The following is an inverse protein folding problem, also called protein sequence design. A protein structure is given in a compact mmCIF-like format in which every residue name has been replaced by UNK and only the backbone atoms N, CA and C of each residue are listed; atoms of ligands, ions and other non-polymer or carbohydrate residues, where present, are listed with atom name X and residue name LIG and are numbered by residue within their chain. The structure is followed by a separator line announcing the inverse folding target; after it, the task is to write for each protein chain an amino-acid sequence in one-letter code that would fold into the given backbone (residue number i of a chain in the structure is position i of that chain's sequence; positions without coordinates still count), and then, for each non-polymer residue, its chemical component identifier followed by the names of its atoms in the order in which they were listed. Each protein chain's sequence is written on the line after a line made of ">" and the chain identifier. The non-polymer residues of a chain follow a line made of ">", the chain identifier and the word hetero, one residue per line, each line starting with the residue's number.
data_IF_057149408667
#
_entry.id   IF_057149408667
#
_cell.length_a   1.000
_cell.length_b   1.000
_cell.length_c   1.000
_cell.angle_alpha   90.00
_cell.angle_beta   90.00
_cell.angle_gamma   90.00
#
_symmetry.space_group_name_H-M   'P 1'
#
loop_
_entity.id
_entity.type
_entity.pdbx_description
1 polymer ?
#
# COMPACT_ATOMS: atom_id res chain seq x y z
N UNK A 1 -85.47 -0.68 48.59
CA UNK A 1 -86.01 -0.73 47.60
C UNK A 1 -85.17 -0.49 46.70
N UNK A 2 -84.70 -0.81 46.01
CA UNK A 2 -84.15 -1.82 44.78
C UNK A 2 -83.10 -1.64 44.04
N UNK A 3 -82.87 -3.31 43.87
CA UNK A 3 -82.02 -3.41 42.53
C UNK A 3 -81.13 -2.18 41.99
N UNK A 4 -79.45 -2.56 41.80
CA UNK A 4 -79.08 -3.91 41.04
C UNK A 4 -78.89 -3.59 39.56
N UNK A 5 -77.18 -3.59 38.98
CA UNK A 5 -77.19 -4.09 38.16
C UNK A 5 -75.78 -4.09 37.91
N UNK A 6 -75.44 -5.55 37.30
CA UNK A 6 -73.76 -5.82 37.09
C UNK A 6 -73.02 -4.94 36.18
N UNK A 7 -72.46 -4.21 35.68
CA UNK A 7 -71.63 -3.51 34.53
C UNK A 7 -70.08 -4.65 34.33
N UNK A 8 -70.07 -5.40 33.44
CA UNK A 8 -68.66 -6.37 33.38
C UNK A 8 -67.93 -5.27 32.42
N UNK A 9 -66.77 -6.02 33.47
CA UNK A 9 -65.26 -6.09 32.80
C UNK A 9 -64.98 -6.47 30.95
N UNK A 10 -64.65 -5.74 30.44
CA UNK A 10 -63.97 -5.78 28.99
C UNK A 10 -62.36 -5.34 29.25
N UNK A 11 -61.76 -6.64 29.38
CA UNK A 11 -60.53 -6.38 29.45
C UNK A 11 -59.75 -5.77 27.98
N UNK A 12 -58.87 -4.95 27.92
CA UNK A 12 -58.61 -4.37 26.55
C UNK A 12 -56.86 -5.15 26.97
N UNK A 13 -56.90 -6.33 26.01
CA UNK A 13 -55.44 -6.62 25.93
C UNK A 13 -54.63 -5.73 25.21
N UNK A 14 -53.57 -4.70 25.93
CA UNK A 14 -52.44 -3.98 25.81
C UNK A 14 -50.96 -5.25 25.07
N UNK A 15 -51.84 -5.22 23.31
CA UNK A 15 -50.45 -5.42 23.06
C UNK A 15 -49.32 -4.53 23.12
N UNK A 16 -47.89 -5.24 23.57
CA UNK A 16 -46.95 -4.88 23.03
C UNK A 16 -46.61 -4.80 21.84
N UNK A 17 -46.29 -3.89 21.06
CA UNK A 17 -45.37 -4.12 19.78
C UNK A 17 -43.73 -3.68 20.00
N UNK A 18 -42.79 -4.69 20.24
CA UNK A 18 -41.59 -4.46 20.73
C UNK A 18 -41.37 -3.80 19.06
N UNK A 19 -41.24 -2.77 18.65
CA UNK A 19 -40.52 -1.95 17.39
C UNK A 19 -39.05 -2.71 17.59
N UNK A 20 -38.20 -3.61 17.04
CA UNK A 20 -37.19 -3.71 16.70
C UNK A 20 -36.42 -2.31 15.72
N UNK A 21 -35.62 -1.32 16.69
CA UNK A 21 -35.37 -0.68 15.67
C UNK A 21 -33.99 -1.21 14.85
N UNK A 22 -33.82 -1.49 13.74
CA UNK A 22 -33.02 -2.09 13.16
C UNK A 22 -32.18 -0.52 12.59
N UNK A 23 -31.07 0.07 13.63
CA UNK A 23 -29.96 0.92 13.37
C UNK A 23 -29.33 0.25 12.58
N UNK A 24 -28.80 1.17 10.99
CA UNK A 24 -28.24 1.27 10.10
C UNK A 24 -26.49 0.86 11.08
N UNK A 25 -26.36 -1.10 11.06
CA UNK A 25 -24.99 -0.75 10.60
C UNK A 25 -23.93 -0.41 10.14
N UNK A 26 -23.43 1.16 10.77
CA UNK A 26 -22.28 1.36 10.05
C UNK A 26 -21.31 0.69 10.30
N UNK A 27 -20.96 -0.11 9.45
CA UNK A 27 -19.28 -0.51 8.56
C UNK A 27 -18.50 0.58 9.09
N UNK A 28 -17.94 0.73 9.67
CA UNK A 28 -16.80 2.13 10.00
C UNK A 28 -15.63 0.62 9.14
N UNK A 29 -15.41 1.02 8.04
CA UNK A 29 -14.03 0.46 6.95
C UNK A 29 -13.11 1.08 7.66
N UNK A 30 -12.13 0.06 9.00
CA UNK A 30 -11.17 0.88 9.68
C UNK A 30 -9.89 0.94 8.66
N UNK A 31 -9.21 2.53 7.97
CA UNK A 31 -8.93 2.71 6.94
C UNK A 31 -7.62 1.57 7.02
N UNK A 32 -7.25 0.56 6.31
CA UNK A 32 -5.83 -0.07 6.28
C UNK A 32 -4.37 0.89 6.74
N UNK A 33 -3.92 1.03 7.74
CA UNK A 33 -3.06 1.54 8.99
C UNK A 33 -1.82 1.08 7.37
N UNK A 34 -1.62 2.16 6.38
CA UNK A 34 -0.54 2.27 5.80
C UNK A 34 0.41 2.59 6.50
N UNK A 35 1.56 1.53 6.30
CA UNK A 35 2.91 1.76 7.31
C UNK A 35 3.07 1.25 8.57
N UNK A 36 2.34 0.18 8.83
CA UNK A 36 3.13 -0.51 10.58
C UNK A 36 3.68 -1.89 10.31
N UNK A 37 4.83 -1.82 9.63
CA UNK A 37 5.71 -2.47 9.54
C UNK A 37 6.81 -2.51 10.96
N UNK A 38 6.79 -4.09 11.28
CA UNK A 38 7.47 -4.48 12.54
C UNK A 38 9.12 -4.08 12.14
N UNK A 39 9.70 -3.69 13.13
CA UNK A 39 11.14 -4.27 12.78
C UNK A 39 11.18 -5.46 13.54
N UNK A 40 12.29 -6.08 13.16
CA UNK A 40 12.67 -7.87 12.80
C UNK A 40 14.07 -7.51 13.29
N UNK A 41 14.55 -8.22 13.80
CA UNK A 41 16.04 -8.78 14.14
C UNK A 41 16.49 -8.93 12.85
N UNK A 42 17.50 -8.49 12.24
CA UNK A 42 17.90 -9.28 10.87
C UNK A 42 19.17 -10.41 11.35
N UNK A 43 19.80 -11.18 10.54
CA UNK A 43 20.92 -11.38 10.73
C UNK A 43 22.02 -10.36 10.06
N UNK A 44 23.55 -10.40 10.14
CA UNK A 44 24.29 -9.76 9.72
C UNK A 44 24.65 -9.78 8.29
N UNK A 45 24.79 -10.81 7.61
CA UNK A 45 24.71 -10.75 6.46
C UNK A 45 23.50 -10.54 5.67
N UNK A 46 22.25 -11.07 5.96
CA UNK A 46 21.38 -10.38 5.47
C UNK A 46 21.11 -8.81 5.56
N UNK A 47 21.06 -7.90 6.75
CA UNK A 47 21.49 -6.58 6.72
C UNK A 47 22.59 -6.00 5.89
N UNK A 48 23.53 -6.77 5.86
CA UNK A 48 24.94 -6.17 5.02
C UNK A 48 24.70 -6.61 3.48
N UNK A 49 23.41 -7.28 3.09
CA UNK A 49 22.65 -7.56 1.49
C UNK A 49 22.15 -6.43 1.47
N UNK A 50 20.94 -6.04 1.89
CA UNK A 50 19.92 -4.93 2.39
C UNK A 50 20.55 -3.92 1.79
N UNK A 51 22.17 -3.81 3.35
CA UNK A 51 22.43 -2.14 3.30
C UNK A 51 23.41 -2.19 2.17
N UNK A 52 23.97 -2.82 1.26
CA UNK A 52 24.71 -3.21 -0.33
C UNK A 52 23.95 -2.27 -1.20
N UNK A 53 22.45 -3.31 -1.44
CA UNK A 53 21.16 -3.20 -2.44
C UNK A 53 20.77 -1.49 -2.07
N UNK A 54 20.69 -0.76 -0.98
CA UNK A 54 20.30 0.60 -1.01
C UNK A 54 21.55 1.88 -1.25
N UNK A 55 22.29 1.52 -1.08
CA UNK A 55 23.86 2.15 -1.01
C UNK A 55 24.23 2.55 -2.62
N UNK A 56 23.50 1.44 -3.55
CA UNK A 56 24.05 2.05 -4.60
C UNK A 56 23.85 3.42 -5.27
N UNK A 57 24.51 4.32 -5.48
CA UNK A 57 24.05 5.32 -6.61
C UNK A 57 23.05 5.14 -7.54
N UNK A 58 23.05 6.44 -8.31
CA UNK A 58 21.73 7.32 -8.76
C UNK A 58 21.28 5.80 -10.09
N UNK A 59 19.79 6.11 -10.38
CA UNK A 59 19.69 5.12 -11.63
C UNK A 59 20.62 5.49 -12.65
N UNK A 60 20.87 4.66 -13.75
CA UNK A 60 21.42 5.15 -14.88
C UNK A 60 20.25 5.18 -15.50
N UNK A 61 20.67 5.84 -17.09
CA UNK A 61 19.43 5.71 -18.09
C UNK A 61 19.27 4.26 -18.42
N UNK A 62 17.90 3.94 -18.34
CA UNK A 62 17.40 2.61 -18.60
C UNK A 62 18.37 2.10 -19.67
N UNK A 63 18.76 1.05 -19.70
CA UNK A 63 19.69 0.21 -21.12
C UNK A 63 18.41 -0.79 -21.51
N UNK A 64 18.71 -0.76 -22.65
CA UNK A 64 17.38 -1.64 -23.57
C UNK A 64 17.88 -2.63 -24.11
N UNK A 65 17.87 -4.01 -24.30
CA UNK A 65 18.89 -4.95 -25.35
C UNK A 65 18.09 -5.45 -26.48
N UNK A 66 16.93 -4.16 -26.98
CA UNK A 66 16.47 -4.19 -28.18
C UNK A 66 15.69 -3.03 -28.85
N UNK A 67 15.46 -2.76 -29.68
CA UNK A 67 14.16 -1.26 -30.22
C UNK A 67 12.84 -1.45 -29.70
N UNK A 68 12.47 -3.08 -29.65
CA UNK A 68 11.28 -3.26 -29.01
C UNK A 68 10.81 -3.11 -27.60
N UNK A 69 12.05 -3.73 -26.52
CA UNK A 69 11.95 -3.40 -25.14
C UNK A 69 11.60 -1.94 -24.98
N UNK A 70 12.60 -0.83 -25.64
CA UNK A 70 12.47 0.30 -25.56
C UNK A 70 10.83 0.79 -26.13
N UNK A 71 10.39 0.60 -27.06
CA UNK A 71 9.02 0.76 -27.88
C UNK A 71 8.19 0.52 -26.54
N UNK A 72 8.18 -0.88 -26.05
CA UNK A 72 7.28 -1.48 -25.25
C UNK A 72 7.37 -0.35 -23.81
N UNK A 73 8.90 0.09 -23.14
CA UNK A 73 9.03 0.83 -22.00
C UNK A 73 8.15 2.24 -22.46
N UNK A 74 8.50 3.20 -23.46
CA UNK A 74 7.78 4.32 -23.97
C UNK A 74 6.34 3.76 -24.27
N UNK A 75 5.62 2.68 -24.63
CA UNK A 75 3.94 2.87 -24.72
C UNK A 75 3.60 2.93 -23.19
N UNK A 76 4.55 1.98 -21.76
CA UNK A 76 4.23 1.85 -20.30
C UNK A 76 4.67 3.23 -20.38
N UNK A 77 5.21 3.90 -20.47
CA UNK A 77 5.34 5.11 -19.37
C UNK A 77 4.77 6.51 -20.13
N UNK A 78 4.44 6.11 -21.50
CA UNK A 78 3.12 7.16 -22.23
C UNK A 78 1.84 6.63 -21.24
N UNK A 79 1.37 5.62 -21.21
CA UNK A 79 0.21 5.40 -20.38
C UNK A 79 -0.04 5.39 -19.06
N UNK A 80 1.08 4.77 -18.04
CA UNK A 80 1.12 4.77 -17.00
C UNK A 80 1.09 7.21 -16.71
N UNK A 81 1.89 7.60 -16.94
CA UNK A 81 1.72 8.91 -16.82
C UNK A 81 0.31 9.55 -17.51
N UNK A 82 -0.50 9.12 -18.43
CA UNK A 82 -1.71 9.40 -18.71
C UNK A 82 -2.85 9.61 -16.99
N UNK A 83 -2.97 7.88 -16.76
CA UNK A 83 -3.57 7.55 -15.64
C UNK A 83 -3.01 8.22 -14.42
N UNK A 84 -1.81 8.43 -14.14
CA UNK A 84 -1.31 9.11 -13.24
C UNK A 84 -1.49 10.80 -13.07
N UNK A 85 -1.81 11.28 -13.87
CA UNK A 85 -1.97 12.78 -14.37
C UNK A 85 -3.40 13.39 -13.39
N UNK A 86 -4.40 12.64 -13.12
CA UNK A 86 -5.10 13.51 -12.14
C UNK A 86 -4.32 13.28 -10.52
N UNK A 87 -3.49 12.78 -10.29
CA UNK A 87 -2.89 12.53 -9.10
C UNK A 87 -1.50 13.22 -8.84
N UNK A 88 -0.65 13.29 -10.22
CA UNK A 88 0.64 14.37 -9.96
C UNK A 88 0.64 15.13 -11.61
N UNK A 89 -0.10 16.03 -11.30
CA UNK A 89 -0.51 17.09 -12.56
C UNK A 89 0.62 17.45 -13.40
N UNK A 90 1.99 17.85 -12.57
CA UNK A 90 2.84 18.51 -13.53
C UNK A 90 3.71 16.85 -14.17
N UNK A 91 3.20 17.34 -15.38
CA UNK A 91 4.18 16.00 -16.30
C UNK A 91 6.08 16.06 -16.36
N UNK A 92 6.22 16.62 -16.05
CA UNK A 92 7.61 16.62 -15.16
C UNK A 92 8.06 15.45 -13.90
N UNK A 93 7.63 16.22 -13.28
CA UNK A 93 7.53 15.32 -11.81
C UNK A 93 6.85 13.79 -12.19
N UNK A 94 6.24 13.86 -12.87
CA UNK A 94 5.09 12.91 -13.18
C UNK A 94 6.27 11.71 -13.84
N UNK A 95 6.74 11.78 -14.90
CA UNK A 95 8.18 11.05 -15.87
C UNK A 95 8.86 10.69 -15.31
N UNK A 96 9.41 11.67 -14.18
CA UNK A 96 10.59 11.36 -13.46
C UNK A 96 10.73 10.05 -12.07
N UNK A 97 8.72 10.49 -11.62
CA UNK A 97 8.56 9.52 -10.68
C UNK A 97 8.60 7.79 -11.24
N UNK A 98 7.98 8.21 -12.54
CA UNK A 98 7.62 6.46 -13.42
C UNK A 98 9.44 6.25 -13.40
N UNK A 99 9.84 6.87 -14.19
CA UNK A 99 11.52 6.40 -14.54
C UNK A 99 11.92 5.82 -13.45
N UNK A 100 12.27 6.87 -12.52
CA UNK A 100 12.45 6.35 -11.08
C UNK A 100 11.91 4.63 -10.54
N UNK A 101 10.18 4.85 -10.58
CA UNK A 101 10.06 3.54 -10.48
C UNK A 101 9.95 2.19 -11.07
N UNK A 102 9.89 2.49 -12.15
CA UNK A 102 10.87 1.82 -13.07
C UNK A 102 11.73 0.75 -13.16
N UNK A 103 12.82 1.92 -13.05
CA UNK A 103 13.75 1.31 -12.71
C UNK A 103 14.38 0.53 -11.46
N UNK A 104 13.73 1.07 -10.42
CA UNK A 104 14.07 0.53 -8.74
C UNK A 104 12.55 -1.03 -8.81
N UNK A 105 12.12 -0.95 -9.06
CA UNK A 105 10.85 -2.10 -9.25
C UNK A 105 12.52 -3.35 -10.60
N UNK A 106 11.95 -3.29 -11.51
CA UNK A 106 12.99 -3.98 -12.38
C UNK A 106 14.28 -4.34 -11.74
N UNK A 107 15.13 -3.68 -10.82
CA UNK A 107 16.12 -3.57 -10.33
C UNK A 107 16.21 -4.64 -8.80
N UNK A 108 14.40 -4.53 -8.30
CA UNK A 108 14.64 -5.59 -7.32
C UNK A 108 14.10 -6.63 -7.59
N UNK A 109 13.51 -7.31 -9.16
CA UNK A 109 13.14 -7.97 -9.39
C UNK A 109 11.81 -7.89 -9.42
N UNK A 110 11.35 -6.92 -8.94
CA UNK A 110 9.62 -6.68 -8.77
C UNK A 110 8.79 -6.21 -10.48
N UNK A 111 7.43 -6.49 -10.61
CA UNK A 111 6.71 -5.69 -11.75
C UNK A 111 6.41 -4.29 -11.51
N UNK A 112 6.94 -3.74 -12.26
CA UNK A 112 6.40 -1.88 -12.01
C UNK A 112 4.84 -1.58 -11.59
N UNK A 113 3.76 -2.83 -12.41
CA UNK A 113 2.90 -2.95 -12.02
C UNK A 113 2.15 -3.26 -10.30
N UNK A 114 3.02 -3.94 -9.90
CA UNK A 114 2.44 -4.19 -8.32
C UNK A 114 3.32 -3.10 -7.44
N UNK A 115 4.33 -2.62 -7.79
CA UNK A 115 5.24 -1.34 -7.47
C UNK A 115 4.25 -0.29 -7.40
N UNK A 116 3.75 0.05 -8.45
CA UNK A 116 2.46 1.46 -8.36
C UNK A 116 1.09 0.83 -7.80
N UNK A 117 0.65 -0.16 -7.42
CA UNK A 117 -0.48 -0.82 -6.77
C UNK A 117 0.10 -0.47 -5.43
N UNK A 118 1.42 -0.86 -4.98
CA UNK A 118 1.52 -0.25 -3.28
C UNK A 118 1.44 0.40 -3.32
N UNK A 119 2.21 1.38 -4.18
CA UNK A 119 2.49 3.23 -3.97
C UNK A 119 0.85 3.65 -4.04
N UNK A 120 -0.05 3.40 -4.60
CA UNK A 120 -1.34 3.63 -4.32
C UNK A 120 -2.13 3.63 -3.42
N UNK A 121 -1.98 2.51 -2.43
CA UNK A 121 -2.27 1.68 -1.38
C UNK A 121 -1.55 2.41 -0.08
N UNK A 122 -0.42 2.89 -0.63
CA UNK A 122 0.53 3.31 0.82
C UNK A 122 0.44 4.71 1.18
N UNK A 123 0.39 5.55 -0.32
CA UNK A 123 0.34 7.22 -0.26
C UNK A 123 -0.69 8.01 -1.21
N UNK A 124 -1.51 7.19 -1.71
CA UNK A 124 -1.87 7.60 -3.25
C UNK A 124 -1.04 8.72 -3.76
N UNK A 125 0.18 8.16 -4.26
CA UNK A 125 1.29 8.90 -4.60
C UNK A 125 1.78 10.29 -4.62
N UNK A 126 1.57 10.30 -2.89
CA UNK A 126 1.97 11.50 -2.37
C UNK A 126 3.95 11.15 -1.88
N UNK A 127 4.28 12.57 -2.46
CA UNK A 127 5.78 12.30 -1.69
C UNK A 127 5.56 12.58 -0.46
N UNK A 128 5.46 13.36 0.76
CA UNK A 128 5.60 14.00 1.45
C UNK A 128 4.57 12.98 2.69
N UNK A 129 4.08 12.08 2.42
CA UNK A 129 2.81 11.31 3.00
C UNK A 129 3.92 11.06 4.23
N UNK A 130 3.00 10.87 5.75
CA UNK A 130 3.50 10.36 6.77
C UNK A 130 2.02 9.92 7.36
N UNK A 131 2.55 9.02 8.20
CA UNK A 131 1.41 8.23 8.90
C UNK A 131 1.54 8.01 10.24
N UNK A 132 0.27 7.85 10.64
CA UNK A 132 0.62 7.77 12.31
C UNK A 132 1.49 7.33 13.05
N UNK A 133 1.67 6.37 12.25
CA UNK A 133 2.93 5.06 12.57
C UNK A 133 4.67 5.40 12.33
N UNK A 134 4.54 6.59 11.54
CA UNK A 134 5.86 7.63 11.24
C UNK A 134 6.33 6.64 9.80
N UNK A 135 5.10 6.16 9.29
CA UNK A 135 5.82 5.93 8.11
C UNK A 135 6.34 6.74 6.82
N UNK A 136 7.06 6.88 5.94
CA UNK A 136 7.32 7.77 5.61
C UNK A 136 6.95 7.58 3.43
N UNK A 137 6.58 8.96 2.95
CA UNK A 137 6.87 8.75 1.49
C UNK A 137 5.76 8.40 0.63
N UNK A 138 6.36 7.71 -0.56
CA UNK A 138 5.56 6.93 -1.36
C UNK A 138 5.11 5.56 -0.86
N UNK A 139 6.06 4.91 -1.00
CA UNK A 139 6.30 3.22 -0.36
C UNK A 139 6.07 3.51 1.35
N UNK A 140 5.39 4.17 1.98
CA UNK A 140 5.41 4.46 3.66
C UNK A 140 6.65 3.78 4.41
N UNK A 141 7.66 3.83 4.46
CA UNK A 141 9.04 3.41 4.30
C UNK A 141 9.09 3.66 5.90
N UNK A 142 9.22 3.06 6.85
CA UNK A 142 9.45 3.32 8.49
C UNK A 142 10.92 3.62 8.37
N UNK A 143 11.21 5.10 9.55
CA UNK A 143 12.24 5.64 9.65
C UNK A 143 13.51 4.13 10.37
N UNK A 144 12.98 3.52 10.69
CA UNK A 144 14.01 2.48 11.61
C UNK A 144 14.68 1.43 10.43
N UNK A 145 14.36 1.66 9.12
CA UNK A 145 15.08 1.10 8.35
C UNK A 145 16.08 1.67 7.59
N UNK A 146 15.83 2.98 7.75
CA UNK A 146 17.07 4.24 7.59
C UNK A 146 17.98 4.14 8.46
N UNK A 147 17.99 3.51 9.40
CA UNK A 147 19.20 3.01 10.50
C UNK A 147 19.56 1.96 10.29
N UNK A 148 18.86 0.26 10.25
CA UNK A 148 19.38 -0.45 10.10
C UNK A 148 20.28 -0.99 8.72
N UNK A 149 19.36 -0.20 7.51
CA UNK A 149 19.87 -0.97 6.19
C UNK A 149 20.47 0.64 5.52
N UNK A 150 20.41 1.73 6.15
CA UNK A 150 21.22 3.01 5.02
C UNK A 150 21.98 3.67 6.37
N UNK A 151 22.23 4.90 6.13
CA UNK A 151 22.90 6.13 6.23
C UNK A 151 22.12 6.31 7.32
N UNK A 152 21.16 6.21 8.39
CA UNK A 152 20.56 6.47 9.46
C UNK A 152 19.76 8.05 9.30
N UNK A 153 20.18 8.49 8.37
CA UNK A 153 18.98 9.66 7.77
C UNK A 153 17.95 9.50 7.26
N UNK A 154 16.48 8.96 8.10
CA UNK A 154 15.33 9.23 8.04
C UNK A 154 14.42 9.55 7.55
N UNK A 155 15.16 11.15 7.04
CA UNK A 155 14.95 12.72 6.29
C UNK A 155 14.57 12.03 5.17
N UNK A 156 16.07 11.06 4.15
CA UNK A 156 16.12 11.37 3.16
C UNK A 156 15.03 10.36 2.62
N UNK A 157 13.86 9.43 3.12
CA UNK A 157 13.27 8.94 2.97
C UNK A 157 11.83 9.56 2.36
N UNK A 158 11.65 10.77 2.13
CA UNK A 158 10.97 11.79 1.13
C UNK A 158 11.96 12.05 -0.14
N UNK A 159 13.39 11.99 -0.37
CA UNK A 159 13.81 11.44 -1.78
C UNK A 159 13.39 10.36 -2.52
N UNK A 160 12.35 11.12 -3.71
CA UNK A 160 11.99 10.05 -4.52
C UNK A 160 12.72 8.47 -4.87
N UNK A 161 13.93 8.17 -5.94
CA UNK A 161 14.68 7.22 -5.21
C UNK A 161 15.06 6.68 -4.33
N UNK A 162 15.47 7.57 -3.03
CA UNK A 162 15.41 6.95 -1.96
C UNK A 162 14.33 5.96 -1.51
N UNK A 163 12.85 6.95 -1.28
CA UNK A 163 11.91 6.03 -0.75
C UNK A 163 11.72 4.79 -1.69
N UNK A 164 11.76 4.44 -3.16
CA UNK A 164 11.45 4.07 -4.15
C UNK A 164 12.54 2.48 -3.89
N UNK A 165 13.56 3.09 -3.67
CA UNK A 165 14.74 1.91 -3.34
C UNK A 165 14.47 1.04 -2.32
N UNK A 166 14.35 1.69 -1.19
CA UNK A 166 14.19 1.10 -0.04
C UNK A 166 13.01 0.17 0.26
N UNK A 167 11.53 0.85 -0.28
CA UNK A 167 10.86 -0.01 -0.43
C UNK A 167 10.50 -1.31 -1.58
N UNK A 168 11.04 -1.27 -2.29
CA UNK A 168 11.56 -2.16 -3.30
C UNK A 168 12.29 -3.03 -2.91
N UNK A 169 13.35 -2.71 -2.34
CA UNK A 169 14.86 -4.20 -1.46
C UNK A 169 13.67 -4.54 -0.37
N UNK A 170 13.19 -3.58 0.13
CA UNK A 170 12.07 -4.65 1.26
C UNK A 170 10.69 -5.19 0.97
N UNK A 171 10.14 -4.80 0.16
CA UNK A 171 9.34 -5.83 -0.08
C UNK A 171 10.25 -7.02 -1.22
N UNK A 172 11.26 -6.68 -2.09
CA UNK A 172 11.92 -7.85 -2.21
C UNK A 172 12.47 -8.59 -0.95
N UNK A 173 13.14 -8.39 0.15
CA UNK A 173 13.66 -9.27 0.92
C UNK A 173 12.42 -9.83 1.96
N UNK A 174 11.06 -9.43 1.85
CA UNK A 174 10.16 -10.23 2.21
C UNK A 174 9.50 -11.38 1.58
N UNK A 175 9.52 -11.04 0.23
CA UNK A 175 8.81 -11.81 -0.42
C UNK A 175 9.82 -12.93 -1.11
N UNK A 176 11.30 -12.99 -1.02
CA UNK A 176 12.47 -14.31 -0.51
C UNK A 176 12.18 -14.67 0.52
N UNK A 177 11.52 -13.81 1.72
CA UNK A 177 11.79 -14.60 2.87
C UNK A 177 10.34 -15.36 2.95
N UNK A 178 9.35 -15.67 2.48
CA UNK A 178 8.08 -16.10 2.47
C UNK A 178 8.29 -17.11 1.07
N UNK A 179 8.79 -17.67 0.46
CA UNK A 179 9.30 -18.66 -0.76
C UNK A 179 8.87 -17.49 -2.13
N UNK A 180 8.91 -16.42 -2.13
CA UNK A 180 7.89 -16.66 -3.10
C UNK A 180 6.37 -15.71 -2.58
N UNK A 181 5.89 -15.86 -2.03
CA UNK A 181 4.15 -15.59 -1.11
C UNK A 181 4.23 -14.74 -1.41
N UNK A 182 3.31 -13.97 -2.15
CA UNK A 182 3.33 -12.41 -2.64
C UNK A 182 1.69 -11.89 -1.59
N UNK A 183 1.54 -12.59 -1.10
CA UNK A 183 0.13 -12.07 -0.41
C UNK A 183 0.74 -12.33 1.23
N UNK A 184 1.53 -13.13 1.67
CA UNK A 184 2.35 -12.89 2.89
C UNK A 184 3.30 -11.91 2.98
N UNK A 185 4.22 -11.57 1.74
CA UNK A 185 4.86 -10.66 1.70
C UNK A 185 4.15 -9.09 2.16
N UNK A 186 3.39 -9.48 1.18
CA UNK A 186 2.47 -8.19 1.42
C UNK A 186 1.98 -8.04 2.48
N UNK A 187 1.70 -8.68 3.06
CA UNK A 187 1.41 -8.55 4.88
C UNK A 187 2.16 -8.40 5.41
N UNK A 188 3.36 -8.93 5.54
CA UNK A 188 4.83 -8.71 6.45
C UNK A 188 4.79 -7.35 6.36
N UNK A 189 4.96 -6.52 4.75
CA UNK A 189 5.14 -5.05 4.26
C UNK A 189 4.22 -4.09 5.43
N UNK A 190 3.39 -4.63 5.05
CA UNK A 190 2.34 -3.55 5.90
C UNK A 190 2.20 -4.14 7.61
N UNK A 191 2.82 -5.17 8.17
CA UNK A 191 2.98 -5.49 9.65
C UNK A 191 1.47 -5.95 9.78
N UNK A 192 0.85 -6.92 8.71
CA UNK A 192 -0.67 -7.41 8.94
C UNK A 192 -0.28 -9.04 8.56
N UNK A 193 0.81 -9.76 8.35
CA UNK A 193 1.04 -11.11 8.21
C UNK A 193 0.17 -12.07 8.26
N UNK A 194 -0.39 -12.75 6.99
CA UNK A 194 -1.33 -13.36 7.25
C UNK A 194 -2.80 -13.24 7.09
N UNK A 195 -3.43 -11.98 7.02
CA UNK A 195 -4.41 -11.24 6.92
C UNK A 195 -4.49 -10.74 5.35
N UNK A 196 -5.72 -10.65 4.59
CA UNK A 196 -5.59 -10.53 2.81
C UNK A 196 -6.06 -9.43 2.91
N UNK A 197 -7.05 -8.61 3.67
CA UNK A 197 -7.22 -7.20 3.80
C UNK A 197 -6.00 -6.33 2.51
N UNK A 198 -4.77 -6.17 3.24
CA UNK A 198 -4.03 -5.27 3.04
C UNK A 198 -3.35 -6.07 1.44
N UNK A 199 -3.17 -6.95 1.45
CA UNK A 199 -2.79 -7.88 -0.17
C UNK A 199 -4.00 -7.78 -0.98
N UNK A 200 -4.83 -7.55 -0.77
CA UNK A 200 -5.81 -7.77 -1.30
C UNK A 200 -6.19 -6.37 -2.50
N UNK A 201 -5.99 -5.41 -1.43
CA UNK A 201 -5.93 -3.70 -1.84
C UNK A 201 -4.90 -3.70 -2.70
N UNK A 202 -3.56 -4.10 -2.80
CA UNK A 202 -2.44 -4.07 -3.23
C UNK A 202 -3.04 -4.59 -4.78
N UNK A 203 -2.82 -5.89 -4.88
CA UNK A 203 -3.32 -6.59 -5.70
C UNK A 203 -4.69 -6.26 -6.86
N UNK A 204 -5.15 -5.98 -6.10
CA UNK A 204 -6.69 -4.76 -6.40
C UNK A 204 -6.15 -3.61 -7.45
N UNK A 205 -5.30 -3.12 -6.59
CA UNK A 205 -4.76 -1.69 -7.18
C UNK A 205 -4.02 -1.98 -8.48
N UNK A 206 -2.74 -3.24 -8.48
CA UNK A 206 -2.12 -4.03 -9.31
C UNK A 206 -2.53 -4.28 -10.93
N UNK A 207 -3.78 -4.81 -10.53
CA UNK A 207 -4.60 -4.75 -11.77
C UNK A 207 -5.00 -3.72 -12.98
N UNK A 208 -5.54 -2.79 -11.82
CA UNK A 208 -5.60 -2.10 -12.87
C UNK A 208 -4.07 -0.90 -13.30
N UNK A 209 -3.13 -1.40 -13.28
CA UNK A 209 -1.54 -0.94 -13.70
C UNK A 209 -0.93 -2.26 -14.56
N UNK A 210 -1.43 -2.87 -14.48
CA UNK A 210 -1.04 -4.25 -15.27
C UNK A 210 -1.60 -3.98 -16.65
N UNK A 211 -3.00 -3.40 -16.83
CA UNK A 211 -3.46 -3.36 -18.52
C UNK A 211 -2.90 -2.36 -19.43
N UNK A 212 -1.79 -1.49 -19.15
CA UNK A 212 -0.81 -0.43 -19.50
C UNK A 212 0.30 -1.18 -20.06
N UNK A 213 0.48 -2.50 -20.25
CA UNK A 213 1.61 -3.42 -20.56
C UNK A 213 1.33 -3.41 -22.50
#
# INVERSE_FOLDING_TARGET
>A
MGAGAAGRLNGARRAWLHALAAGPLVLTLRPAQAGAQVEEPLADAVRSALAAAVADSAPPKPAFASTEERLAYLRWLGSASERLKPRKTEHPVRVEFLETLWYESRRAGLEPALVLGLVQVESGFRKYAISAAGARGYMQVMPFWARLIGNGDASRLFHTQTNLRFGCVILRHYLDQEGGDLMLALGRYNGSRGRSEYPNLVLGARRGWSALA
#
